data_IF_778233080303
#
_entry.id   IF_778233080303
#
_cell.length_a   1.000
_cell.length_b   1.000
_cell.length_c   1.000
_cell.angle_alpha   90.00
_cell.angle_beta   90.00
_cell.angle_gamma   90.00
#
_symmetry.space_group_name_H-M   'P 1'
#
loop_
_entity.id
_entity.type
_entity.pdbx_description
1 polymer ?
#
# COMPACT_ATOMS: atom_id res chain seq x y z
N UNK A 1 -16.70 1.99 3.34
CA UNK A 1 -16.24 2.68 2.66
C UNK A 1 -16.36 2.48 0.63
N UNK A 2 -16.33 3.69 0.47
CA UNK A 2 -16.62 3.50 -1.28
C UNK A 2 -15.63 2.37 -1.75
N UNK A 3 -15.89 1.50 -2.70
CA UNK A 3 -14.83 0.83 -3.22
C UNK A 3 -13.47 1.55 -3.93
N UNK A 4 -12.10 1.17 -3.77
CA UNK A 4 -11.10 1.64 -5.00
C UNK A 4 -11.37 1.82 -6.12
N UNK A 5 -11.22 2.57 -7.05
CA UNK A 5 -10.95 1.86 -8.53
C UNK A 5 -9.91 1.06 -8.79
N UNK A 6 -9.84 0.25 -9.42
CA UNK A 6 -8.40 -0.60 -9.55
C UNK A 6 -8.27 -1.08 -11.29
N UNK A 7 -7.28 -1.47 -11.71
CA UNK A 7 -7.11 -1.97 -13.05
C UNK A 7 -5.39 -2.76 -13.02
N UNK A 8 -5.66 -4.05 -13.64
CA UNK A 8 -4.34 -4.76 -13.42
C UNK A 8 -3.84 -4.83 -14.93
N UNK A 9 -2.59 -4.33 -14.71
CA UNK A 9 -1.80 -4.19 -16.18
C UNK A 9 -0.57 -4.91 -16.66
N UNK A 10 -0.21 -5.33 -17.37
CA UNK A 10 1.19 -6.02 -17.98
C UNK A 10 0.99 -7.51 -17.20
N UNK A 11 0.21 -7.98 -16.86
CA UNK A 11 -0.36 -9.73 -16.88
C UNK A 11 -0.22 -10.20 -17.93
N UNK A 12 0.33 -11.75 -17.77
CA UNK A 12 0.67 -12.31 -16.42
C UNK A 12 2.13 -12.01 -16.28
N UNK A 13 3.55 -11.73 -16.81
CA UNK A 13 4.53 -12.25 -16.57
C UNK A 13 5.19 -10.82 -15.54
N UNK A 14 4.36 -9.85 -15.68
CA UNK A 14 4.71 -8.69 -14.90
C UNK A 14 3.74 -7.84 -14.50
N UNK A 15 2.48 -8.57 -14.04
CA UNK A 15 1.33 -8.14 -13.64
C UNK A 15 1.55 -6.67 -12.30
N UNK A 16 0.62 -5.91 -12.48
CA UNK A 16 0.85 -4.35 -12.07
C UNK A 16 -0.60 -3.80 -11.46
N UNK A 17 -1.06 -3.39 -10.53
CA UNK A 17 -2.04 -2.91 -10.00
C UNK A 17 -1.91 -1.69 -9.78
N UNK A 18 -2.97 -1.10 -10.78
CA UNK A 18 -2.69 0.20 -10.74
C UNK A 18 -4.24 1.00 -10.07
N UNK A 19 -4.48 1.06 -8.73
CA UNK A 19 -5.39 2.38 -7.78
C UNK A 19 -5.36 3.54 -8.09
N UNK A 20 -6.72 3.78 -8.04
CA UNK A 20 -7.16 5.57 -8.25
C UNK A 20 -8.23 5.97 -6.91
N UNK A 21 -7.13 6.33 -5.96
CA UNK A 21 -7.49 7.39 -5.18
C UNK A 21 -8.35 8.28 -5.52
N UNK A 22 -8.97 9.11 -4.77
CA UNK A 22 -9.98 9.87 -4.46
C UNK A 22 -9.94 10.82 -3.88
N UNK A 23 -9.75 11.77 -3.54
CA UNK A 23 -9.35 12.67 -2.26
C UNK A 23 -10.02 12.34 -1.21
N UNK A 24 -9.06 11.89 0.08
CA UNK A 24 -9.28 11.52 1.40
C UNK A 24 -9.03 9.79 1.20
N UNK A 25 -9.15 9.16 -0.02
CA UNK A 25 -9.53 7.89 0.29
C UNK A 25 -8.12 7.25 0.66
N UNK A 26 -8.17 6.31 1.39
CA UNK A 26 -6.90 5.80 1.51
C UNK A 26 -6.76 4.24 1.65
N UNK A 27 -5.78 3.62 1.04
CA UNK A 27 -5.11 1.92 0.85
C UNK A 27 -4.13 1.89 2.09
N UNK A 28 -4.29 0.31 2.49
CA UNK A 28 -3.12 -0.09 3.12
C UNK A 28 -2.09 -1.37 1.96
N UNK A 29 -0.75 -1.06 1.91
CA UNK A 29 -0.57 -1.86 0.82
C UNK A 29 1.34 -2.54 1.89
N UNK A 30 1.27 -3.68 1.04
CA UNK A 30 2.74 -4.21 1.85
C UNK A 30 4.02 -3.26 1.57
N UNK A 31 4.96 -3.53 2.76
CA UNK A 31 5.76 -2.77 2.55
C UNK A 31 7.00 -3.09 1.36
N UNK A 32 6.76 -2.25 0.44
CA UNK A 32 8.09 -2.75 -0.65
C UNK A 32 7.11 -3.16 -1.98
N UNK A 33 5.97 -3.16 -1.94
CA UNK A 33 5.08 -3.74 -2.90
C UNK A 33 5.09 -2.43 -3.82
N UNK A 34 4.74 -1.34 -3.71
CA UNK A 34 4.89 0.02 -3.96
C UNK A 34 6.06 0.51 -5.36
N UNK A 35 5.51 0.18 -6.28
CA UNK A 35 6.26 0.38 -7.58
C UNK A 35 6.40 2.32 -7.88
N UNK A 36 5.23 2.94 -8.27
CA UNK A 36 5.30 4.11 -8.04
C UNK A 36 3.89 4.65 -7.54
N UNK A 37 3.75 6.23 -7.07
CA UNK A 37 2.38 7.11 -6.66
C UNK A 37 2.75 7.88 -7.55
N UNK A 38 1.73 8.79 -7.30
CA UNK A 38 1.40 10.02 -7.97
C UNK A 38 1.90 11.47 -6.68
N UNK A 39 2.25 12.57 -6.98
CA UNK A 39 2.62 13.35 -5.67
C UNK A 39 1.05 14.02 -5.26
N UNK A 40 0.14 14.04 -5.55
CA UNK A 40 -0.88 14.01 -4.47
C UNK A 40 -1.00 13.06 -3.31
N UNK A 41 -0.49 11.60 -3.29
CA UNK A 41 -0.71 10.63 -2.33
C UNK A 41 0.83 11.24 -1.59
N UNK A 42 -0.03 10.58 0.22
CA UNK A 42 1.06 10.71 0.63
C UNK A 42 1.14 9.37 1.49
N UNK A 43 2.08 8.70 2.09
CA UNK A 43 2.76 7.94 2.37
C UNK A 43 3.05 7.78 4.06
N UNK A 44 2.54 7.19 5.21
CA UNK A 44 2.95 6.60 6.18
C UNK A 44 3.60 5.35 6.22
N UNK A 45 4.94 4.97 6.65
CA UNK A 45 4.99 3.23 6.91
C UNK A 45 4.49 3.42 8.20
N UNK A 46 3.97 1.98 8.43
CA UNK A 46 3.48 1.61 9.82
C UNK A 46 4.10 0.01 9.66
N UNK A 47 5.36 0.28 10.99
CA UNK A 47 5.87 -0.96 11.70
C UNK A 47 4.55 -1.55 12.66
N UNK A 48 3.98 -2.26 12.44
CA UNK A 48 3.10 -2.94 13.37
C UNK A 48 3.28 -3.97 13.72
N UNK A 49 4.06 -3.19 14.91
CA UNK A 49 5.43 -4.00 15.89
C UNK A 49 6.35 -2.92 16.55
N UNK A 50 5.74 -2.20 17.41
CA UNK A 50 6.98 -1.45 18.40
C UNK A 50 7.99 -2.43 19.26
N UNK A 51 8.83 -1.90 19.67
CA UNK A 51 9.35 -2.68 20.52
C UNK A 51 8.87 -3.34 21.48
N UNK A 52 8.41 -3.70 21.77
CA UNK A 52 7.25 -4.75 22.91
C UNK A 52 6.83 -5.32 22.08
N UNK A 53 5.67 -5.16 21.22
CA UNK A 53 4.47 -6.00 20.34
C UNK A 53 5.14 -6.66 18.97
N UNK A 54 6.67 -6.32 18.35
CA UNK A 54 7.23 -6.94 17.70
C UNK A 54 8.05 -8.39 18.52
N UNK A 55 8.31 -8.40 19.33
CA UNK A 55 8.64 -9.68 19.67
C UNK A 55 8.00 -10.86 19.80
N UNK A 56 6.66 -10.97 20.31
CA UNK A 56 6.04 -11.56 19.82
C UNK A 56 5.22 -12.32 18.67
N UNK A 57 5.51 -11.37 17.87
CA UNK A 57 4.83 -11.78 16.43
C UNK A 57 6.27 -12.71 15.99
N UNK A 58 7.39 -11.86 16.23
CA UNK A 58 8.81 -13.08 15.79
C UNK A 58 8.55 -14.15 16.20
N UNK A 59 8.13 -14.52 16.78
CA UNK A 59 8.01 -16.13 17.79
C UNK A 59 6.99 -17.02 16.55
N UNK A 60 6.21 -15.86 15.51
CA UNK A 60 5.34 -16.78 14.95
C UNK A 60 5.68 -16.99 13.08
N UNK A 61 6.95 -16.20 13.46
CA UNK A 61 8.07 -16.17 12.31
C UNK A 61 7.16 -15.12 10.84
N UNK A 62 6.28 -14.59 10.82
CA UNK A 62 5.88 -13.16 10.14
C UNK A 62 5.92 -11.71 10.71
N UNK A 63 6.64 -10.99 10.31
CA UNK A 63 6.77 -9.52 10.76
C UNK A 63 6.02 -9.00 9.47
N UNK A 64 4.46 -8.94 9.84
CA UNK A 64 3.96 -7.68 8.60
C UNK A 64 4.17 -6.22 8.80
N UNK A 65 4.84 -5.75 7.60
CA UNK A 65 5.15 -4.63 7.75
C UNK A 65 4.09 -3.80 6.18
N UNK A 66 3.35 -3.03 6.70
CA UNK A 66 2.55 -2.25 5.81
C UNK A 66 2.92 -0.89 5.45
N UNK A 67 2.34 -0.29 4.65
CA UNK A 67 2.48 0.94 4.16
C UNK A 67 0.68 1.76 3.86
N UNK A 68 0.64 2.91 4.60
CA UNK A 68 -1.11 3.39 4.21
C UNK A 68 -0.66 4.33 3.17
N UNK A 69 -1.57 4.57 2.07
CA UNK A 69 -1.25 5.67 1.19
C UNK A 69 -2.53 5.90 1.11
N UNK A 70 -2.35 7.67 1.15
CA UNK A 70 -3.67 8.43 1.24
C UNK A 70 -3.41 9.76 -0.02
N UNK A 71 -4.43 9.58 -0.36
CA UNK A 71 -5.19 10.72 -1.37
C UNK A 71 -5.17 11.75 -0.73
N UNK A 72 -4.97 13.42 -0.80
CA UNK A 72 -4.51 14.41 -0.54
C UNK A 72 -6.16 15.18 -0.61
N UNK A 73 -5.63 16.13 -1.57
CA UNK A 73 -6.71 17.34 -2.02
C UNK A 73 -7.36 17.02 -3.41
N UNK A 74 -6.46 15.92 -3.85
CA UNK A 74 -6.87 15.84 -5.70
C UNK A 74 -6.36 14.40 -5.89
N UNK A 75 -7.45 13.70 -7.02
CA UNK A 75 -6.91 12.18 -7.08
C UNK A 75 -5.89 11.99 -7.21
N UNK A 76 -5.40 10.55 -7.22
CA UNK A 76 -4.00 10.39 -7.35
C UNK A 76 -3.94 8.70 -7.94
N UNK A 77 -3.11 8.39 -8.49
CA UNK A 77 -2.71 6.81 -8.79
C UNK A 77 -1.42 6.28 -7.65
N UNK A 78 -2.00 5.25 -7.38
CA UNK A 78 -0.90 4.12 -6.73
C UNK A 78 -0.61 3.07 -7.53
N UNK A 79 0.80 2.63 -7.73
CA UNK A 79 0.90 1.61 -8.77
C UNK A 79 1.66 0.47 -7.54
N UNK A 80 1.07 -0.62 -7.21
CA UNK A 80 1.55 -1.58 -6.90
C UNK A 80 2.07 -3.19 -7.31
N UNK A 81 3.23 -3.43 -7.44
CA UNK A 81 4.03 -4.69 -8.04
C UNK A 81 3.96 -5.94 -6.73
N UNK A 82 3.74 -7.06 -7.21
CA UNK A 82 4.09 -8.45 -6.55
C UNK A 82 5.47 -7.95 -6.13
N UNK A 83 5.73 -8.52 -4.47
CA UNK A 83 6.73 -8.23 -3.53
C UNK A 83 7.54 -9.65 -3.98
#
# INVERSE_FOLDING_TARGET
MPAIAYDIEHSPAYAMLRLTLQPHQQVIVESGAMAAMDTSITMRSKATGGFMGGLGRMLGGEAFFVSEFTAQNKPGQLFVSPA
#
